data_IF_177094387602
#
_entry.id   IF_177094387602
#
_cell.length_a   1.000
_cell.length_b   1.000
_cell.length_c   1.000
_cell.angle_alpha   90.00
_cell.angle_beta   90.00
_cell.angle_gamma   90.00
#
_symmetry.space_group_name_H-M   'P 1'
#
loop_
_entity.id
_entity.type
_entity.pdbx_description
1 polymer ?
#
# COMPACT_ATOMS: atom_id res chain seq x y z
N UNK A 1 4.07 -6.43 -7.12
CA UNK A 1 4.57 -5.57 -8.29
C UNK A 1 5.00 -5.89 -9.67
N UNK A 2 5.39 -6.69 -9.94
CA UNK A 2 5.76 -7.03 -11.41
C UNK A 2 4.56 -7.23 -12.09
N UNK A 3 3.43 -7.79 -11.37
CA UNK A 3 1.95 -8.14 -12.39
C UNK A 3 1.63 -6.48 -12.66
N UNK A 4 1.67 -5.51 -12.30
CA UNK A 4 0.76 -4.32 -12.37
C UNK A 4 1.61 -3.45 -13.78
N UNK A 5 3.26 -3.33 -13.66
CA UNK A 5 4.04 -2.93 -14.00
C UNK A 5 4.07 -3.28 -15.75
N UNK A 6 4.64 -2.47 -16.40
CA UNK A 6 5.38 -2.62 -17.95
C UNK A 6 7.09 -3.75 -17.73
N UNK A 7 7.05 -4.52 -18.62
CA UNK A 7 8.77 -4.58 -18.82
C UNK A 7 9.60 -4.18 -18.58
N UNK A 8 8.94 -2.52 -18.59
CA UNK A 8 10.08 -0.95 -18.79
C UNK A 8 10.17 -0.66 -17.56
N UNK A 9 8.38 -0.12 -17.22
CA UNK A 9 8.76 -0.10 -15.93
C UNK A 9 9.42 -0.67 -14.81
N UNK A 10 9.35 -1.90 -14.82
CA UNK A 10 10.14 -3.17 -14.05
C UNK A 10 11.95 -2.92 -14.30
N UNK A 11 12.21 -2.56 -15.23
CA UNK A 11 13.74 -2.23 -15.71
C UNK A 11 14.17 -0.69 -15.11
N UNK A 12 13.24 0.00 -15.31
CA UNK A 12 13.19 1.47 -14.64
C UNK A 12 13.69 1.21 -13.07
N UNK A 13 13.10 0.34 -12.48
CA UNK A 13 12.99 0.10 -11.18
C UNK A 13 14.43 -0.26 -10.55
N UNK A 14 14.85 -1.61 -11.52
CA UNK A 14 15.77 -2.20 -11.26
C UNK A 14 17.13 -1.06 -11.23
N UNK A 15 17.15 0.05 -12.37
CA UNK A 15 17.98 0.88 -13.00
C UNK A 15 17.97 1.69 -11.44
N UNK A 16 17.10 2.21 -10.61
CA UNK A 16 16.86 2.98 -9.62
C UNK A 16 17.84 2.40 -8.61
N UNK A 17 17.15 1.21 -8.33
CA UNK A 17 17.76 0.48 -7.06
C UNK A 17 19.14 0.32 -7.15
N UNK A 18 20.17 0.16 -8.82
CA UNK A 18 21.50 -0.12 -8.71
C UNK A 18 21.81 0.93 -8.81
N UNK A 19 21.87 2.47 -9.37
CA UNK A 19 21.99 3.55 -9.20
C UNK A 19 21.87 3.75 -8.05
N UNK A 20 20.89 3.69 -7.11
CA UNK A 20 20.67 4.32 -5.48
C UNK A 20 21.94 3.48 -4.71
N UNK A 21 21.87 2.14 -4.81
CA UNK A 21 22.98 1.59 -3.78
C UNK A 21 24.31 1.46 -4.20
N UNK A 22 24.58 2.04 -5.63
CA UNK A 22 25.89 2.17 -6.16
C UNK A 22 26.78 3.65 -5.30
N UNK A 23 26.22 4.36 -4.88
CA UNK A 23 26.72 5.57 -4.73
C UNK A 23 27.42 6.28 -4.93
N UNK A 24 28.14 5.82 -6.26
CA UNK A 24 29.06 6.21 -6.90
C UNK A 24 29.03 6.22 -8.48
N UNK A 25 29.76 6.26 -9.11
CA UNK A 25 29.73 6.91 -10.82
C UNK A 25 29.47 5.32 -11.32
N UNK A 26 28.82 4.33 -11.81
CA UNK A 26 28.29 3.71 -12.30
C UNK A 26 29.30 3.33 -13.95
N UNK A 27 30.00 2.49 -14.77
CA UNK A 27 30.30 2.28 -15.93
C UNK A 27 29.40 2.11 -16.79
N UNK A 28 29.21 2.77 -17.90
CA UNK A 28 28.09 2.66 -18.28
C UNK A 28 28.64 1.31 -19.32
N UNK A 29 29.93 0.44 -19.29
CA UNK A 29 30.17 -0.68 -20.12
C UNK A 29 28.73 -1.93 -18.77
N UNK A 30 29.36 -1.64 -17.29
CA UNK A 30 28.33 -2.43 -16.48
C UNK A 30 27.29 -2.65 -16.14
N UNK A 31 26.59 -1.56 -16.42
CA UNK A 31 25.09 -1.32 -16.66
C UNK A 31 24.68 -2.31 -18.46
N UNK A 32 24.88 -1.90 -19.48
CA UNK A 32 24.93 -2.58 -20.59
C UNK A 32 25.22 -4.64 -19.99
N UNK A 33 26.33 -4.85 -19.40
CA UNK A 33 26.70 -6.71 -19.04
C UNK A 33 25.20 -6.90 -18.13
N UNK A 34 24.90 -6.13 -17.11
CA UNK A 34 23.79 -6.00 -16.47
C UNK A 34 23.07 -6.19 -16.55
N UNK A 35 22.10 -5.47 -17.36
CA UNK A 35 20.53 -5.70 -17.71
C UNK A 35 20.59 -5.90 -19.11
N UNK A 36 21.50 -6.58 -19.61
CA UNK A 36 22.02 -7.42 -21.33
C UNK A 36 21.07 -6.40 -22.26
N UNK A 37 21.25 -4.97 -21.90
CA UNK A 37 20.85 -4.00 -22.83
C UNK A 37 21.48 -3.43 -23.97
N UNK A 38 20.73 -3.35 -24.91
CA UNK A 38 21.19 -2.68 -26.31
C UNK A 38 21.16 -1.04 -26.12
N UNK A 39 22.26 -0.68 -26.57
CA UNK A 39 22.57 0.51 -26.75
C UNK A 39 21.22 1.76 -26.30
N UNK A 40 20.29 1.34 -27.31
CA UNK A 40 18.92 2.26 -27.69
C UNK A 40 18.16 2.30 -26.10
N UNK A 41 18.11 1.02 -25.68
CA UNK A 41 17.22 0.50 -24.10
C UNK A 41 18.05 1.26 -23.56
N UNK A 42 19.04 1.77 -23.21
CA UNK A 42 19.42 2.58 -21.87
C UNK A 42 19.48 3.91 -21.99
N UNK A 43 19.16 4.31 -23.14
CA UNK A 43 19.17 5.86 -23.29
C UNK A 43 17.75 6.18 -22.91
N UNK A 44 16.82 5.13 -23.67
CA UNK A 44 15.50 5.42 -23.28
C UNK A 44 14.93 5.44 -21.77
N UNK A 45 15.56 4.47 -21.33
CA UNK A 45 15.30 4.24 -19.52
C UNK A 45 15.73 5.33 -19.08
N UNK A 46 16.72 6.25 -19.51
CA UNK A 46 17.85 7.27 -18.77
C UNK A 46 17.08 8.22 -19.18
N UNK A 47 16.39 8.76 -20.26
CA UNK A 47 15.64 9.56 -20.50
C UNK A 47 13.99 9.76 -19.62
N UNK A 48 13.84 8.21 -19.16
CA UNK A 48 12.85 7.91 -18.43
C UNK A 48 12.67 8.27 -17.07
N UNK A 49 13.98 8.26 -16.60
CA UNK A 49 14.35 8.32 -15.07
C UNK A 49 14.43 9.94 -15.04
N UNK A 50 15.08 10.81 -16.09
CA UNK A 50 15.52 12.20 -16.08
C UNK A 50 14.38 12.44 -15.73
N UNK A 51 12.91 12.12 -16.69
CA UNK A 51 11.49 12.47 -16.67
C UNK A 51 11.02 12.69 -15.09
N UNK A 52 11.28 11.21 -14.64
CA UNK A 52 10.79 10.96 -13.45
C UNK A 52 11.19 12.05 -12.59
N UNK A 53 12.39 11.73 -12.29
CA UNK A 53 13.39 12.71 -11.23
C UNK A 53 12.97 14.22 -11.39
N UNK A 54 12.30 14.97 -12.79
CA UNK A 54 11.80 16.06 -12.28
C UNK A 54 10.39 16.26 -12.10
N UNK A 55 9.64 15.21 -12.07
CA UNK A 55 8.27 15.22 -11.73
C UNK A 55 8.50 15.15 -9.95
N UNK A 56 9.27 13.95 -9.48
CA UNK A 56 9.22 13.45 -8.47
C UNK A 56 10.06 15.44 -7.58
N UNK A 57 11.66 15.73 -8.12
CA UNK A 57 11.54 17.15 -7.78
C UNK A 57 10.49 17.93 -7.42
N UNK A 58 9.71 18.38 -8.60
CA UNK A 58 8.70 19.33 -8.00
C UNK A 58 7.58 18.82 -7.37
N UNK A 59 7.25 17.90 -7.10
CA UNK A 59 6.01 17.18 -6.38
C UNK A 59 6.45 17.19 -4.85
N UNK A 60 7.78 16.78 -4.33
CA UNK A 60 7.88 16.41 -3.32
C UNK A 60 9.26 17.33 -2.71
N UNK A 61 9.57 18.61 -3.52
CA UNK A 61 10.31 19.26 -3.08
C UNK A 61 11.51 18.54 -2.48
N UNK A 62 12.04 17.93 -3.64
CA UNK A 62 13.40 17.22 -3.43
C UNK A 62 14.20 17.82 -4.43
N UNK A 63 15.63 17.18 -4.09
CA UNK A 63 16.93 17.64 -5.34
C UNK A 63 17.55 16.42 -5.49
N UNK A 64 17.30 15.31 -6.33
CA UNK A 64 17.48 14.52 -7.17
C UNK A 64 18.10 14.31 -8.99
N UNK A 65 19.42 14.29 -8.97
CA UNK A 65 19.98 14.55 -10.62
C UNK A 65 20.51 13.42 -11.07
N UNK A 66 20.29 13.06 -12.52
CA UNK A 66 21.15 12.39 -12.76
C UNK A 66 22.38 12.61 -13.23
N UNK A 67 23.88 12.34 -13.46
CA UNK A 67 25.28 13.15 -14.22
C UNK A 67 24.90 11.78 -15.20
N UNK A 68 25.06 12.36 -16.09
CA UNK A 68 25.72 11.60 -17.30
C UNK A 68 26.40 11.85 -18.19
N UNK A 69 27.87 11.31 -18.49
CA UNK A 69 28.94 11.80 -19.17
C UNK A 69 29.24 10.70 -20.41
N UNK A 70 28.53 10.29 -20.92
CA UNK A 70 28.46 8.73 -21.87
C UNK A 70 29.00 7.91 -21.69
N UNK A 71 30.16 7.71 -20.32
CA UNK A 71 31.52 6.76 -20.12
C UNK A 71 30.38 6.19 -18.97
N UNK A 72 29.75 7.37 -18.04
CA UNK A 72 29.08 6.88 -16.55
C UNK A 72 27.93 7.60 -16.39
N UNK A 73 27.27 7.21 -15.27
CA UNK A 73 26.14 7.74 -14.73
C UNK A 73 25.81 7.54 -13.41
N UNK A 74 25.88 8.47 -12.89
CA UNK A 74 25.54 8.83 -11.19
C UNK A 74 24.13 9.27 -11.11
N UNK A 75 23.94 8.33 -9.91
CA UNK A 75 22.48 9.16 -9.57
C UNK A 75 22.80 10.54 -8.02
N UNK A 76 22.51 11.54 -7.84
CA UNK A 76 23.27 12.47 -6.95
C UNK A 76 22.03 12.92 -6.47
N UNK A 77 21.20 12.76 -4.90
CA UNK A 77 20.63 13.10 -4.13
C UNK A 77 20.98 13.96 -2.97
N UNK A 78 19.89 14.53 -2.56
CA UNK A 78 19.88 15.02 -1.11
C UNK A 78 20.21 14.09 -0.03
N UNK A 79 20.76 14.11 1.29
CA UNK A 79 20.78 13.46 2.05
C UNK A 79 20.05 13.09 2.67
N UNK A 80 19.36 11.76 3.10
CA UNK A 80 18.35 10.91 3.18
C UNK A 80 17.65 10.97 2.97
N UNK A 81 17.06 11.38 1.69
CA UNK A 81 16.11 10.95 0.33
C UNK A 81 15.79 9.65 0.40
N UNK A 82 14.86 8.93 0.87
CA UNK A 82 14.78 7.47 0.92
C UNK A 82 14.34 7.07 -0.97
N UNK A 83 14.85 5.70 -1.24
CA UNK A 83 14.86 5.35 -2.56
C UNK A 83 13.52 5.31 -3.15
N UNK A 84 12.51 4.45 -2.03
CA UNK A 84 10.60 4.34 -2.00
C UNK A 84 10.09 5.30 -2.92
N UNK A 85 10.78 6.83 -2.34
CA UNK A 85 9.74 7.71 -2.91
C UNK A 85 10.12 8.13 -4.65
N UNK A 86 11.15 7.80 -5.37
CA UNK A 86 11.53 7.18 -6.84
C UNK A 86 10.75 5.90 -6.95
N UNK A 87 10.76 4.71 -5.75
CA UNK A 87 9.65 3.39 -6.48
C UNK A 87 8.71 3.65 -6.70
N UNK A 88 7.86 4.29 -5.44
CA UNK A 88 5.96 4.71 -5.51
C UNK A 88 6.00 5.76 -7.00
N UNK A 89 6.50 6.63 -7.39
CA UNK A 89 6.48 7.34 -8.19
C UNK A 89 6.45 6.76 -9.65
N UNK A 90 7.08 5.77 -9.72
CA UNK A 90 7.06 4.94 -10.97
C UNK A 90 5.98 3.92 -10.99
N UNK A 91 5.48 3.76 -9.73
CA UNK A 91 3.91 2.97 -9.62
C UNK A 91 2.43 4.08 -9.68
N UNK A 92 2.75 4.91 -9.40
CA UNK A 92 2.00 6.12 -9.29
C UNK A 92 1.90 6.30 -10.69
N UNK A 93 3.17 6.68 -11.62
CA UNK A 93 3.08 6.77 -12.93
C UNK A 93 2.49 6.07 -14.09
N UNK A 94 2.19 4.35 -13.41
CA UNK A 94 1.80 3.50 -14.67
C UNK A 94 0.31 3.42 -14.99
N UNK A 95 -0.03 3.28 -16.18
CA UNK A 95 -1.73 3.49 -16.69
C UNK A 95 -2.49 2.38 -15.96
N UNK A 96 -1.40 1.14 -15.45
CA UNK A 96 -2.57 -0.07 -14.45
C UNK A 96 -3.15 0.74 -13.58
N UNK A 97 -2.05 1.51 -12.97
CA UNK A 97 -2.09 1.97 -11.34
C UNK A 97 -3.29 3.01 -11.59
N UNK A 98 -3.03 3.83 -12.45
CA UNK A 98 -4.13 5.60 -12.67
C UNK A 98 -5.42 4.56 -13.18
N UNK A 99 -5.79 3.27 -14.03
CA UNK A 99 -6.63 3.03 -13.83
C UNK A 99 -7.43 2.65 -12.96
N UNK A 100 -6.52 1.53 -12.11
CA UNK A 100 -7.36 1.30 -10.37
C UNK A 100 -7.81 2.27 -9.93
N UNK A 101 -7.26 3.28 -9.73
CA UNK A 101 -7.43 4.23 -8.43
C UNK A 101 -8.77 5.10 -9.27
N UNK A 102 -8.81 5.46 -10.86
CA UNK A 102 -10.10 5.62 -11.71
C UNK A 102 -11.29 5.15 -10.90
N UNK A 103 -11.12 3.99 -10.87
CA UNK A 103 -11.92 3.11 -11.17
C UNK A 103 -12.53 2.89 -9.47
N UNK A 104 -11.19 3.05 -8.48
CA UNK A 104 -12.00 2.82 -7.09
C UNK A 104 -12.81 4.69 -6.79
N UNK A 105 -12.06 5.30 -7.14
CA UNK A 105 -12.30 7.05 -7.48
C UNK A 105 -13.89 7.20 -7.87
N UNK A 106 -14.18 6.40 -8.87
CA UNK A 106 -15.45 6.42 -9.78
C UNK A 106 -15.97 7.46 -10.41
N UNK A 107 -14.08 8.08 -10.44
CA UNK A 107 -13.91 8.68 -11.66
C UNK A 107 -13.62 7.98 -13.36
N UNK A 108 -13.55 6.89 -13.54
CA UNK A 108 -13.52 6.07 -15.24
C UNK A 108 -15.20 6.27 -15.65
N UNK A 109 -15.22 6.83 -16.35
CA UNK A 109 -16.94 6.97 -17.55
C UNK A 109 -16.20 5.56 -18.54
N UNK A 110 -15.38 6.62 -19.47
CA UNK A 110 -15.58 4.98 -20.42
C UNK A 110 -13.83 4.62 -20.82
N UNK A 111 -13.68 3.92 -21.75
CA UNK A 111 -12.45 3.40 -22.44
C UNK A 111 -12.18 4.54 -23.11
N UNK A 112 -13.19 5.50 -23.71
CA UNK A 112 -12.35 6.37 -24.75
C UNK A 112 -12.02 7.42 -24.15
N UNK A 113 -12.99 7.87 -23.15
CA UNK A 113 -12.22 8.97 -22.35
C UNK A 113 -10.58 8.80 -21.14
N UNK A 114 -10.67 7.40 -21.24
CA UNK A 114 -9.49 7.19 -20.83
C UNK A 114 -8.42 7.38 -21.52
N UNK A 115 -8.76 6.71 -22.56
CA UNK A 115 -8.21 6.98 -23.95
C UNK A 115 -7.31 7.97 -24.32
N UNK A 116 -8.57 9.33 -23.74
CA UNK A 116 -8.38 10.31 -24.43
C UNK A 116 -7.71 11.60 -23.38
N UNK A 117 -7.66 11.02 -22.09
CA UNK A 117 -7.03 11.87 -21.44
C UNK A 117 -5.45 11.31 -20.77
N UNK A 118 -5.35 10.18 -21.26
CA UNK A 118 -4.06 9.67 -21.23
C UNK A 118 -2.95 9.37 -22.62
N UNK A 119 -3.73 9.98 -24.18
CA UNK A 119 -3.15 10.43 -25.20
C UNK A 119 -2.92 8.77 -25.71
N UNK A 120 -3.56 7.65 -25.15
CA UNK A 120 -3.39 6.20 -25.68
C UNK A 120 -4.32 5.75 -26.60
N UNK A 121 -3.86 4.92 -27.47
CA UNK A 121 -4.75 4.01 -28.18
C UNK A 121 -6.25 2.81 -27.42
N UNK A 122 -7.10 2.00 -27.91
CA UNK A 122 -7.77 1.70 -27.43
C UNK A 122 -7.36 0.15 -27.01
N UNK A 123 -6.05 -0.15 -28.03
CA UNK A 123 -5.29 -1.53 -28.46
C UNK A 123 -4.64 -1.28 -26.75
N UNK A 124 -4.02 -0.23 -26.38
CA UNK A 124 -3.05 -0.07 -25.56
C UNK A 124 -3.74 -0.04 -23.79
N UNK A 125 -5.40 0.59 -24.44
CA UNK A 125 -6.51 0.46 -22.74
C UNK A 125 -6.63 -1.26 -22.48
N UNK A 126 -6.88 -1.58 -23.60
CA UNK A 126 -6.93 -3.40 -24.06
C UNK A 126 -5.82 -4.31 -23.14
N UNK A 127 -4.53 -4.06 -23.10
CA UNK A 127 -3.55 -3.98 -22.07
C UNK A 127 -2.93 -3.75 -20.96
N UNK A 128 -3.84 -2.63 -20.76
CA UNK A 128 -3.79 -2.06 -19.01
C UNK A 128 -4.87 -2.76 -18.51
N UNK A 129 -6.12 -2.82 -18.83
CA UNK A 129 -7.05 -3.67 -18.38
C UNK A 129 -6.87 -5.18 -17.99
N UNK A 130 -6.28 -5.70 -19.45
CA UNK A 130 -6.04 -7.39 -18.64
C UNK A 130 -4.88 -7.26 -17.85
N UNK A 131 -3.51 -6.78 -17.69
CA UNK A 131 -2.53 -6.49 -16.51
C UNK A 131 -3.20 -5.97 -15.55
N UNK A 132 -4.22 -5.11 -15.17
CA UNK A 132 -5.31 -5.27 -14.29
C UNK A 132 -5.97 -6.13 -13.48
N UNK A 133 -6.69 -6.68 -14.66
CA UNK A 133 -7.53 -7.61 -14.45
C UNK A 133 -6.63 -9.26 -13.94
N UNK A 134 -5.72 -9.58 -14.43
CA UNK A 134 -4.56 -10.43 -14.12
C UNK A 134 -4.36 -9.96 -12.26
N UNK A 135 -3.90 -8.84 -12.09
CA UNK A 135 -3.51 -8.38 -10.67
C UNK A 135 -4.60 -8.73 -9.83
N UNK A 136 -5.78 -8.56 -10.28
CA UNK A 136 -7.31 -8.25 -9.09
C UNK A 136 -7.55 -10.05 -9.58
N UNK A 137 -7.31 -11.09 -10.24
CA UNK A 137 -7.56 -12.38 -10.15
C UNK A 137 -7.04 -12.76 -8.94
N UNK A 138 -5.59 -12.54 -8.55
CA UNK A 138 -4.51 -13.21 -7.18
C UNK A 138 -5.55 -12.57 -6.00
N UNK A 139 -6.48 -12.03 -5.95
CA UNK A 139 -7.07 -11.75 -5.06
C UNK A 139 -8.36 -12.12 -5.01
N UNK A 140 -9.04 -12.27 -6.48
CA UNK A 140 -10.47 -13.23 -6.08
C UNK A 140 -11.40 -11.95 -6.85
N UNK A 141 -11.14 -11.47 -7.53
CA UNK A 141 -11.86 -9.81 -8.32
C UNK A 141 -11.28 -10.44 -9.56
N UNK A 142 -12.24 -9.52 -10.40
CA UNK A 142 -12.45 -9.15 -11.51
C UNK A 142 -12.71 -7.86 -12.22
N UNK A 143 -12.16 -7.37 -13.55
CA UNK A 143 -12.65 -6.25 -13.80
C UNK A 143 -13.96 -6.56 -14.49
N UNK A 144 -15.12 -5.42 -14.45
CA UNK A 144 -16.39 -5.74 -15.44
C UNK A 144 -16.64 -4.10 -15.89
N UNK A 145 -16.52 -3.89 -16.67
CA UNK A 145 -16.43 -2.17 -17.27
C UNK A 145 -17.80 -1.92 -17.57
N UNK A 146 -18.70 -3.05 -17.67
CA UNK A 146 -20.19 -2.88 -18.04
C UNK A 146 -21.21 -3.10 -16.93
N UNK A 147 -20.93 -3.35 -15.77
CA UNK A 147 -21.34 -3.07 -14.33
C UNK A 147 -21.42 -1.83 -13.71
N UNK A 148 -22.27 -1.43 -12.72
CA UNK A 148 -22.16 0.01 -11.62
C UNK A 148 -20.58 -0.17 -11.52
N UNK A 149 -21.00 -1.38 -10.45
CA UNK A 149 -19.13 -1.85 -10.03
C UNK A 149 -18.15 -2.19 -10.73
N UNK A 150 -17.43 -1.74 -11.42
CA UNK A 150 -16.36 -1.76 -12.72
C UNK A 150 -15.09 -3.16 -12.12
N UNK A 151 -15.02 -3.05 -10.86
CA UNK A 151 -14.05 -4.48 -10.11
C UNK A 151 -15.39 -5.33 -9.32
N UNK A 152 -15.55 -6.07 -9.59
CA UNK A 152 -16.37 -7.32 -8.87
C UNK A 152 -15.25 -8.42 -8.02
N UNK A 153 -15.82 -8.37 -6.89
CA UNK A 153 -15.37 -10.10 -6.20
C UNK A 153 -16.24 -9.42 -4.57
N UNK A 154 -15.41 -10.42 -3.22
CA UNK A 154 -16.11 -10.34 -2.44
C UNK A 154 -15.42 -8.65 -1.83
N UNK A 155 -15.53 -7.88 -0.60
CA UNK A 155 -15.58 -7.14 -0.03
C UNK A 155 -13.85 -6.69 0.50
N UNK A 156 -14.07 -7.75 1.24
CA UNK A 156 -12.44 -8.45 1.69
C UNK A 156 -11.60 -8.10 0.59
N UNK A 157 -11.89 -8.93 -0.30
CA UNK A 157 -10.98 -9.18 -1.26
C UNK A 157 -10.47 -7.69 -2.30
N UNK A 158 -11.85 -7.39 -2.70
CA UNK A 158 -11.39 -5.60 -3.21
C UNK A 158 -10.33 -5.11 -2.37
N UNK A 159 -10.57 -4.82 -1.30
CA UNK A 159 -10.19 -3.79 -0.32
C UNK A 159 -9.04 -4.64 0.09
N UNK A 160 -8.50 -5.80 0.26
CA UNK A 160 -7.21 -6.34 -0.16
C UNK A 160 -6.46 -6.06 -1.11
N UNK A 161 -7.41 -6.33 -1.98
CA UNK A 161 -6.56 -5.49 -3.46
C UNK A 161 -5.75 -4.16 -3.16
N UNK A 162 -6.76 -3.49 -3.48
CA UNK A 162 -6.47 -2.15 -3.13
C UNK A 162 -5.42 -1.49 -2.00
N UNK A 163 -5.46 -2.24 -0.92
CA UNK A 163 -4.68 -2.02 0.36
C UNK A 163 -2.90 -2.33 -0.54
N UNK A 164 -2.62 -3.78 -1.40
CA UNK A 164 -1.26 -4.40 -1.72
C UNK A 164 -1.22 -3.38 -2.36
N UNK A 165 -1.95 -2.74 -3.10
CA UNK A 165 -1.43 -1.60 -4.51
C UNK A 165 -1.04 -0.14 -4.24
N UNK A 166 -2.36 0.18 -2.93
CA UNK A 166 -1.67 1.43 -2.27
C UNK A 166 -0.34 1.10 -1.41
N UNK A 167 -0.39 0.07 -0.30
CA UNK A 167 1.18 0.51 0.14
C UNK A 167 2.40 0.21 -0.55
N UNK A 168 2.54 -0.49 -1.70
CA UNK A 168 3.21 -0.41 -2.58
C UNK A 168 3.75 0.96 -3.40
N UNK A 169 2.69 1.89 -3.94
CA UNK A 169 2.73 2.83 -4.42
C UNK A 169 2.79 4.22 -3.30
N UNK A 170 2.99 4.35 -2.24
CA UNK A 170 2.86 5.23 -1.13
C UNK A 170 1.81 5.96 -1.30
N UNK A 171 0.76 5.64 -2.25
CA UNK A 171 -0.45 6.32 -1.81
C UNK A 171 -1.61 6.75 -1.03
N UNK A 172 -1.31 8.10 -0.49
CA UNK A 172 -2.40 8.27 0.60
C UNK A 172 -3.92 8.81 0.22
N UNK A 173 -4.61 8.07 0.74
CA UNK A 173 -6.29 7.82 0.16
C UNK A 173 -7.14 8.95 1.21
N UNK A 174 -6.44 9.75 2.50
CA UNK A 174 -6.90 10.87 3.13
C UNK A 174 -7.41 11.89 2.17
N UNK A 175 -6.51 12.45 0.78
CA UNK A 175 -7.06 13.74 0.36
C UNK A 175 -8.55 12.91 -0.50
N UNK A 176 -8.64 11.86 -0.53
CA UNK A 176 -9.88 11.95 -1.08
C UNK A 176 -11.43 11.33 -0.53
N UNK A 177 -11.27 11.11 1.07
CA UNK A 177 -12.00 11.06 2.51
C UNK A 177 -12.98 12.33 2.53
N UNK A 178 -14.37 12.33 2.53
CA UNK A 178 -14.70 13.44 3.22
C UNK A 178 -14.05 14.03 4.53
N UNK A 179 -14.42 15.73 4.69
CA UNK A 179 -13.35 16.40 5.63
C UNK A 179 -13.85 15.67 7.33
N UNK A 180 -15.24 15.00 7.38
CA UNK A 180 -15.47 14.18 8.81
C UNK A 180 -14.52 12.73 8.52
N UNK A 181 -14.44 12.17 7.89
CA UNK A 181 -13.67 11.14 7.59
C UNK A 181 -12.50 11.34 8.09
N UNK A 182 -11.47 12.41 7.44
CA UNK A 182 -10.61 12.83 7.31
C UNK A 182 -10.10 13.22 9.03
N UNK A 183 -10.66 13.57 9.75
CA UNK A 183 -10.45 14.50 11.12
C UNK A 183 -10.89 12.92 11.94
N UNK A 184 -11.92 11.85 11.75
CA UNK A 184 -11.60 10.68 12.38
C UNK A 184 -10.58 9.65 12.31
N UNK A 185 -10.18 9.75 11.11
CA UNK A 185 -9.34 8.94 11.20
C UNK A 185 -7.91 9.29 11.83
N UNK A 186 -7.80 10.66 11.62
CA UNK A 186 -6.75 11.66 12.15
C UNK A 186 -6.46 11.23 13.66
N UNK A 187 -7.88 11.44 13.93
CA UNK A 187 -7.65 10.94 15.85
C UNK A 187 -7.15 10.26 16.35
N UNK A 188 -8.47 9.22 15.25
CA UNK A 188 -8.38 7.41 15.51
C UNK A 188 -6.66 7.45 15.57
N UNK A 189 -6.31 7.85 14.57
CA UNK A 189 -4.23 7.04 14.42
C UNK A 189 -3.55 8.28 15.36
N UNK A 190 -3.99 9.14 16.11
CA UNK A 190 -2.90 9.52 17.00
C UNK A 190 -3.31 9.22 18.51
N UNK A 191 -4.98 8.93 18.78
CA UNK A 191 -5.08 7.86 19.83
C UNK A 191 -4.34 6.51 19.61
N UNK A 192 -3.96 5.97 18.92
CA UNK A 192 -3.44 4.82 18.79
C UNK A 192 -1.68 5.31 19.36
N UNK A 193 -1.34 6.05 18.49
CA UNK A 193 0.42 6.75 18.43
C UNK A 193 0.59 7.01 19.90
N UNK A 194 -0.23 7.14 20.54
CA UNK A 194 -0.54 8.30 22.25
C UNK A 194 -0.33 6.91 22.92
N UNK A 195 -1.41 6.17 22.67
CA UNK A 195 -1.54 5.14 23.67
C UNK A 195 -0.27 3.71 23.60
N UNK A 196 -0.31 3.56 22.74
CA UNK A 196 0.78 2.06 21.97
C UNK A 196 1.79 2.40 21.49
N UNK A 197 2.68 3.47 22.03
CA UNK A 197 4.29 4.10 21.71
C UNK A 197 4.78 2.93 20.85
N UNK A 198 4.89 1.63 20.99
CA UNK A 198 5.24 0.57 20.33
C UNK A 198 4.92 0.32 18.93
N UNK A 199 4.08 0.46 18.15
CA UNK A 199 3.28 0.69 17.32
C UNK A 199 4.38 1.61 16.24
N UNK A 200 4.91 0.77 15.31
CA UNK A 200 6.10 1.74 14.37
C UNK A 200 5.17 2.61 13.44
N UNK A 201 6.04 3.33 13.00
CA UNK A 201 5.32 4.48 11.85
C UNK A 201 4.83 3.72 10.96
N UNK A 202 5.37 2.60 10.22
CA UNK A 202 4.97 1.60 9.36
C UNK A 202 3.75 1.17 9.57
N UNK A 203 3.45 0.29 10.89
CA UNK A 203 2.27 -0.05 11.53
C UNK A 203 1.34 0.64 11.44
N UNK A 204 1.42 2.44 11.80
CA UNK A 204 0.45 3.31 11.53
C UNK A 204 0.31 3.41 10.39
N UNK A 205 1.24 3.23 9.39
CA UNK A 205 0.87 4.02 7.90
C UNK A 205 0.26 2.79 7.50
N UNK A 206 0.11 1.59 8.00
CA UNK A 206 -0.57 0.41 7.12
C UNK A 206 -2.12 0.50 7.78
N UNK A 207 -2.07 0.69 9.46
CA UNK A 207 -4.03 0.76 9.55
C UNK A 207 -4.24 1.97 9.11
N UNK A 208 -3.29 2.90 8.71
CA UNK A 208 -4.25 4.42 8.34
C UNK A 208 -4.77 4.13 6.61
N UNK A 209 -3.92 3.12 5.95
CA UNK A 209 -4.15 3.14 4.84
C UNK A 209 -5.51 1.79 4.68
N UNK A 210 -5.59 1.06 5.65
CA UNK A 210 -6.65 0.15 5.04
C UNK A 210 -7.84 0.95 5.83
N UNK A 211 -8.02 1.42 6.86
CA UNK A 211 -8.80 2.23 7.35
C UNK A 211 -9.62 3.29 6.31
N UNK A 212 -8.46 3.88 5.71
CA UNK A 212 -8.86 4.46 4.16
C UNK A 212 -9.19 4.34 3.57
N UNK A 213 -9.11 3.32 3.03
CA UNK A 213 -10.18 2.39 1.98
C UNK A 213 -10.90 1.87 2.57
N UNK A 214 -11.49 1.62 3.86
CA UNK A 214 -12.55 1.02 4.34
C UNK A 214 -13.33 2.59 4.69
N UNK A 215 -13.09 3.36 5.16
CA UNK A 215 -14.04 4.87 4.79
C UNK A 215 -14.49 4.96 3.53
N UNK A 216 -13.55 5.05 2.33
CA UNK A 216 -13.69 5.54 0.96
C UNK A 216 -14.89 4.30 0.46
N UNK A 217 -14.87 3.22 0.71
CA UNK A 217 -16.24 1.97 0.24
C UNK A 217 -17.10 1.91 0.78
N UNK A 218 -17.18 2.66 2.44
CA UNK A 218 -18.10 2.80 3.02
C UNK A 218 -19.30 3.89 3.00
N UNK A 219 -18.59 5.13 2.53
CA UNK A 219 -18.74 5.98 1.83
C UNK A 219 -19.50 6.11 0.31
N UNK A 220 -19.31 4.53 -0.33
CA UNK A 220 -19.81 4.58 -1.32
C UNK A 220 -21.11 2.95 -1.28
N UNK A 221 -21.38 2.86 -0.30
CA UNK A 221 -22.45 1.68 0.09
C UNK A 221 -21.87 0.72 0.14
N UNK A 222 -20.50 0.24 0.31
CA UNK A 222 -19.31 -1.09 0.26
C UNK A 222 -18.89 -1.43 1.91
N UNK A 223 -19.91 -2.66 2.37
CA UNK A 223 -19.75 -2.89 3.51
C UNK A 223 -19.08 -4.27 3.54
N UNK A 224 -18.30 -5.20 4.38
CA UNK A 224 -17.78 -6.48 4.86
C UNK A 224 -19.12 -7.02 5.55
N UNK A 225 -20.13 -7.58 4.91
CA UNK A 225 -21.78 -8.27 5.78
C UNK A 225 -21.27 -9.47 6.34
N UNK A 226 -20.47 -10.19 5.66
CA UNK A 226 -20.17 -11.44 6.87
C UNK A 226 -18.12 -11.76 6.87
N UNK A 227 -17.84 -12.37 7.88
CA UNK A 227 -16.88 -11.96 8.11
C UNK A 227 -16.28 -13.13 9.16
N UNK A 228 -15.83 -14.22 9.32
CA UNK A 228 -15.19 -15.38 10.38
C UNK A 228 -15.09 -14.57 11.76
N UNK A 229 -14.78 -15.53 12.82
CA UNK A 229 -14.45 -14.95 13.83
C UNK A 229 -12.93 -14.44 13.66
N UNK A 230 -12.27 -14.37 14.44
CA UNK A 230 -10.80 -13.57 14.43
C UNK A 230 -10.04 -15.19 14.66
N UNK A 231 -9.07 -14.50 13.67
CA UNK A 231 -8.43 -15.67 13.24
C UNK A 231 -7.22 -15.55 14.31
N UNK A 232 -6.79 -14.23 14.30
CA UNK A 232 -5.19 -14.05 14.35
C UNK A 232 -5.53 -12.55 15.63
N UNK A 233 -4.73 -12.92 16.55
CA UNK A 233 -4.63 -12.31 17.64
C UNK A 233 -3.52 -11.02 17.67
N UNK A 234 -3.86 -9.83 17.51
CA UNK A 234 -2.85 -9.32 18.31
C UNK A 234 -2.18 -8.78 19.59
N UNK A 235 -0.90 -8.84 19.14
CA UNK A 235 -0.53 -9.50 21.00
C UNK A 235 -0.28 -8.27 21.62
N UNK A 236 -0.55 -7.13 20.66
CA UNK A 236 -0.13 -5.65 21.40
C UNK A 236 -1.51 -4.91 21.52
N UNK A 237 -2.53 -4.89 20.78
CA UNK A 237 -3.61 -4.47 20.29
C UNK A 237 -4.86 -4.82 20.95
N UNK A 238 -5.86 -5.05 22.10
CA UNK A 238 -6.81 -5.79 22.52
C UNK A 238 -7.88 -5.20 21.58
N UNK A 239 -8.75 -6.93 21.14
CA UNK A 239 -9.38 -6.60 20.07
C UNK A 239 -10.84 -5.51 21.14
N UNK A 240 -11.25 -5.51 22.40
CA UNK A 240 -12.16 -4.98 22.67
C UNK A 240 -11.64 -3.48 22.42
N UNK A 241 -10.01 -2.96 23.00
CA UNK A 241 -10.34 -1.35 22.75
C UNK A 241 -10.12 -1.25 20.90
N UNK A 242 -9.46 -2.41 20.38
CA UNK A 242 -9.71 -1.76 18.92
C UNK A 242 -11.08 -1.60 18.30
N UNK A 243 -11.71 -2.06 18.63
CA UNK A 243 -13.35 -2.20 18.24
C UNK A 243 -13.93 -1.31 18.52
N UNK A 244 -13.82 -0.76 20.10
CA UNK A 244 -14.34 1.04 20.55
C UNK A 244 -14.01 2.12 20.18
N UNK A 245 -12.61 1.95 19.40
CA UNK A 245 -11.67 2.79 18.51
C UNK A 245 -12.11 3.08 17.07
N UNK A 246 -12.44 2.10 16.50
CA UNK A 246 -12.67 2.05 14.94
C UNK A 246 -14.55 2.48 15.24
N UNK A 247 -15.37 2.04 16.21
CA UNK A 247 -16.71 2.36 16.29
C UNK A 247 -16.37 4.16 16.30
N UNK A 248 -15.85 4.48 16.89
CA UNK A 248 -15.50 5.64 16.79
C UNK A 248 -14.88 6.72 15.36
N UNK A 249 -14.61 5.96 14.92
CA UNK A 249 -13.77 6.39 13.33
C UNK A 249 -15.31 6.59 12.33
N UNK A 250 -16.27 5.80 13.15
CA UNK A 250 -17.11 5.51 11.87
C UNK A 250 -18.92 5.47 12.48
N UNK A 251 -18.10 6.74 13.48
CA UNK A 251 -20.01 7.02 14.34
C UNK A 251 -21.21 7.80 13.66
N UNK A 252 -21.35 8.07 12.98
CA UNK A 252 -22.03 8.78 11.88
C UNK A 252 -23.11 7.80 11.06
N UNK A 253 -22.55 6.68 11.31
CA UNK A 253 -23.89 5.67 10.02
C UNK A 253 -23.84 4.21 10.57
N UNK A 254 -24.12 3.76 11.83
CA UNK A 254 -24.63 2.67 12.17
C UNK A 254 -25.52 1.94 11.64
N UNK A 255 -25.11 1.63 10.79
CA UNK A 255 -26.35 0.06 9.55
C UNK A 255 -26.16 -1.00 11.00
N UNK A 256 -26.70 -1.69 10.61
CA UNK A 256 -27.00 -3.15 11.29
C UNK A 256 -26.11 -3.43 12.12
N UNK A 257 -26.35 -3.82 13.21
CA UNK A 257 -25.23 -4.46 14.10
C UNK A 257 -24.59 -5.52 13.80
N UNK A 258 -24.93 -6.33 12.85
CA UNK A 258 -24.41 -7.24 12.87
C UNK A 258 -23.21 -7.11 11.17
N UNK A 259 -23.68 -6.03 10.73
CA UNK A 259 -22.64 -6.06 9.60
C UNK A 259 -21.44 -4.56 9.81
N UNK A 260 -21.90 -4.44 10.58
CA UNK A 260 -20.46 -3.57 11.73
C UNK A 260 -19.41 -4.68 12.24
N UNK A 261 -20.41 -5.84 12.85
CA UNK A 261 -19.66 -6.47 13.58
C UNK A 261 -18.24 -7.00 12.32
N UNK A 262 -18.74 -7.58 11.53
CA UNK A 262 -17.77 -8.29 10.64
C UNK A 262 -16.77 -7.14 9.73
N UNK A 263 -17.38 -5.88 9.83
CA UNK A 263 -16.30 -5.24 9.11
C UNK A 263 -15.05 -4.90 10.53
N UNK A 264 -15.70 -4.97 11.60
CA UNK A 264 -14.40 -4.47 13.03
C UNK A 264 -13.41 -5.80 12.65
N UNK A 265 -14.05 -6.83 12.60
CA UNK A 265 -13.38 -8.23 12.47
C UNK A 265 -12.50 -8.31 11.13
N UNK A 266 -12.89 -7.52 10.40
CA UNK A 266 -11.65 -7.69 9.18
C UNK A 266 -10.57 -6.84 9.72
N UNK A 267 -11.00 -5.59 9.92
CA UNK A 267 -9.79 -4.85 10.00
C UNK A 267 -9.12 -5.27 11.10
N UNK A 268 -9.18 -5.75 12.17
CA UNK A 268 -8.51 -6.29 13.64
C UNK A 268 -7.74 -7.63 12.99
N UNK A 269 -8.65 -8.31 12.36
CA UNK A 269 -7.82 -9.55 11.27
C UNK A 269 -6.98 -9.26 10.49
N UNK A 270 -6.73 -8.70 9.70
CA UNK A 270 -5.97 -8.34 8.65
C UNK A 270 -4.74 -7.30 9.65
N UNK A 271 -5.58 -6.03 10.17
CA UNK A 271 -4.12 -5.34 11.10
C UNK A 271 -3.17 -6.30 11.76
N UNK A 272 -3.57 -7.06 12.52
CA UNK A 272 -2.59 -8.35 13.03
C UNK A 272 -1.74 -9.21 12.51
N UNK A 273 -2.39 -9.49 10.65
CA UNK A 273 -1.51 -10.90 9.85
C UNK A 273 -0.17 -9.42 9.58
N UNK A 274 -0.68 -8.29 9.72
CA UNK A 274 0.25 -7.29 8.62
C UNK A 274 1.17 -6.54 10.20
N UNK A 275 1.21 -6.68 10.95
CA UNK A 275 1.92 -6.03 11.95
C UNK A 275 2.90 -7.17 12.52
N UNK A 276 4.18 -6.82 12.42
CA UNK A 276 5.31 -7.54 12.68
C UNK A 276 6.03 -7.31 14.16
N UNK A 277 6.35 -7.76 15.42
CA UNK A 277 6.77 -7.19 16.30
C UNK A 277 8.44 -8.08 16.04
N UNK A 278 9.16 -7.18 16.13
CA UNK A 278 10.61 -7.57 17.11
C UNK A 278 10.84 -8.42 18.16
N UNK A 279 11.38 -9.07 18.82
CA UNK A 279 11.63 -9.76 20.36
C UNK A 279 11.88 -8.75 21.03
N UNK A 280 12.02 -7.52 21.25
CA UNK A 280 12.11 -6.67 22.11
C UNK A 280 10.80 -6.31 22.75
N UNK A 281 9.88 -5.99 21.39
CA UNK A 281 8.64 -5.45 21.27
C UNK A 281 7.58 -6.67 22.23
N UNK A 282 7.72 -7.75 22.25
CA UNK A 282 7.35 -9.25 22.17
C UNK A 282 7.51 -9.59 23.64
N UNK A 283 8.89 -9.26 24.38
CA UNK A 283 9.14 -9.21 25.54
C UNK A 283 8.13 -7.75 26.35
N UNK A 284 8.43 -6.84 25.85
CA UNK A 284 7.80 -5.52 26.26
C UNK A 284 6.07 -5.95 26.83
N UNK A 285 5.73 -6.54 25.37
CA UNK A 285 4.30 -6.25 25.26
C UNK A 285 3.20 -7.66 25.69
N UNK A 286 4.49 -8.72 26.13
CA UNK A 286 4.44 -9.88 27.13
C UNK A 286 3.84 -9.07 28.45
N UNK A 287 5.00 -8.36 29.30
CA UNK A 287 4.88 -7.61 30.51
C UNK A 287 3.96 -6.71 30.22
N UNK A 288 3.12 -5.89 29.91
CA UNK A 288 2.49 -5.28 29.38
C UNK A 288 0.43 -5.42 29.68
N UNK A 289 0.34 -6.49 28.73
CA UNK A 289 -0.75 -7.35 28.46
C UNK A 289 -1.07 -8.39 29.12
N UNK A 290 0.05 -9.15 29.38
CA UNK A 290 -0.24 -9.64 31.20
C UNK A 290 -1.08 -9.31 31.90
N UNK A 291 -0.99 -8.37 32.32
CA UNK A 291 -1.60 -8.05 33.80
C UNK A 291 -3.10 -7.07 33.09
N UNK A 292 -3.51 -6.99 31.53
CA UNK A 292 -4.78 -6.61 31.27
C UNK A 292 -5.70 -7.42 30.50
N UNK A 293 -4.91 -8.39 30.17
CA UNK A 293 -5.82 -9.20 29.49
C UNK A 293 -6.61 -10.47 30.34
N UNK A 294 -5.90 -10.20 31.90
CA UNK A 294 -6.62 -11.14 32.94
C UNK A 294 -6.35 -12.96 32.49
N UNK A 295 -5.35 -12.73 31.63
CA UNK A 295 -4.32 -14.21 31.29
C UNK A 295 -3.72 -14.77 32.11
N UNK A 296 -4.04 -14.64 33.30
CA UNK A 296 -2.97 -15.31 34.41
C UNK A 296 -2.95 -16.84 34.64
N UNK A 297 -4.11 -17.59 33.88
CA UNK A 297 -4.37 -18.89 34.24
C UNK A 297 -4.54 -19.90 32.57
N UNK A 298 -4.10 -19.15 31.36
CA UNK A 298 -4.85 -19.43 29.83
C UNK A 298 -3.35 -20.29 29.61
N UNK A 299 -3.69 -21.70 29.04
CA UNK A 299 -2.84 -22.86 29.08
C UNK A 299 -2.05 -22.33 27.72
N UNK A 300 -2.45 -20.88 27.29
CA UNK A 300 -1.75 -20.10 25.88
C UNK A 300 -0.05 -19.79 25.89
N UNK A 301 -0.35 -18.96 27.41
CA UNK A 301 0.40 -18.46 28.43
C UNK A 301 2.18 -19.09 28.52
N UNK A 302 1.55 -20.64 29.35
CA UNK A 302 2.71 -21.75 29.31
C UNK A 302 3.20 -21.65 27.80
N UNK A 303 2.69 -21.95 27.12
CA UNK A 303 2.92 -22.01 25.51
C UNK A 303 3.63 -21.38 24.66
N UNK A 304 3.74 -20.16 24.79
CA UNK A 304 4.40 -18.91 24.57
C UNK A 304 5.62 -18.63 25.14
N UNK A 305 5.53 -19.30 26.80
CA UNK A 305 6.58 -18.94 27.39
C UNK A 305 7.66 -20.13 27.08
N UNK A 306 7.29 -21.33 26.97
CA UNK A 306 7.98 -22.61 26.48
C UNK A 306 8.90 -22.51 25.33
N UNK A 307 8.00 -21.57 24.37
CA UNK A 307 8.71 -21.65 23.14
C UNK A 307 10.02 -20.67 23.09
N UNK A 308 9.64 -19.44 23.95
CA UNK A 308 10.43 -18.41 23.61
C UNK A 308 11.60 -18.70 24.78
N UNK A 309 11.58 -19.60 25.66
CA UNK A 309 12.68 -19.95 26.56
C UNK A 309 13.64 -20.87 25.92
N UNK A 310 13.35 -21.26 24.99
CA UNK A 310 14.21 -22.69 23.69
C UNK A 310 15.03 -22.34 22.76
N UNK A 311 15.08 -20.80 22.28
CA UNK A 311 16.12 -20.16 21.22
C UNK A 311 16.80 -19.30 22.11
#
# INVERSE_FOLDING_TARGET
MHNLLTKQEIQLLSLIEYLYDSKEKVPMQVLRRKYEFSHYNINNLLNQLTLLISRVNTHENVHIRIINNQQSIELVADENIPIELMKEAVVRGSLTYMLALDLLLKRYTSAKDFCEEHFINFSIFKQVSDRLNNYLARFNCYLNLKRREKICGKEKDFRSFFYSLFFISGTSLVPFLSKTNQAQLQNFIEIIKNRYPYFTYTDLRKLKLIMSIGLLRYQSDFTISDYPEIATINLAFPYSEFQLLVNDCFINEQKEPDTWRAEIRFYYDFFSTLTMYSLEQIETVNFANLAIMGMDESPHVTWIFEKCTQL
#
